data_IF_926064373979
#
_entry.id   IF_926064373979
#
_cell.length_a   1.000
_cell.length_b   1.000
_cell.length_c   1.000
_cell.angle_alpha   90.00
_cell.angle_beta   90.00
_cell.angle_gamma   90.00
#
_symmetry.space_group_name_H-M   'P 1'
#
loop_
_entity.id
_entity.type
_entity.pdbx_description
1 polymer ?
#
# COMPACT_ATOMS: atom_id res chain seq x y z
N UNK A 1 -16.60 3.73 2.21
CA UNK A 1 -15.36 3.95 2.41
C UNK A 1 -14.54 3.08 3.80
N UNK A 2 -13.36 3.23 3.33
CA UNK A 2 -12.67 2.39 4.62
C UNK A 2 -11.34 3.19 5.58
N UNK A 3 -11.41 2.45 6.90
CA UNK A 3 -10.94 3.30 7.92
C UNK A 3 -9.41 2.18 7.94
N UNK A 4 -8.00 2.92 8.12
CA UNK A 4 -7.01 1.76 8.14
C UNK A 4 -7.21 1.64 9.82
N UNK A 5 -7.09 0.11 10.29
CA UNK A 5 -6.63 -0.30 11.69
C UNK A 5 -5.26 -0.95 12.17
N UNK A 6 -4.83 -0.81 12.96
CA UNK A 6 -3.14 -1.36 13.51
C UNK A 6 -4.02 -2.43 14.39
N UNK A 7 -3.51 -3.86 14.24
CA UNK A 7 -4.46 -5.05 14.23
C UNK A 7 -3.87 -5.22 15.90
N UNK A 8 -2.20 -4.74 16.26
CA UNK A 8 -2.09 -5.24 17.36
C UNK A 8 -3.20 -3.77 18.28
N UNK A 9 -2.81 -2.87 17.99
CA UNK A 9 -3.41 -1.96 19.25
C UNK A 9 -4.84 -1.59 19.14
N UNK A 10 -5.55 -2.01 17.91
CA UNK A 10 -6.94 -1.31 17.73
C UNK A 10 -6.77 0.35 17.63
N UNK A 11 -6.26 0.84 16.96
CA UNK A 11 -6.10 2.07 16.62
C UNK A 11 -6.64 2.37 15.27
N UNK A 12 -7.14 3.60 15.04
CA UNK A 12 -7.92 3.27 13.30
C UNK A 12 -7.75 4.78 13.06
N UNK A 13 -7.32 4.83 11.90
CA UNK A 13 -7.11 5.85 11.08
C UNK A 13 -8.08 6.19 9.71
N UNK A 14 -8.73 7.28 9.59
CA UNK A 14 -9.66 7.36 8.33
C UNK A 14 -8.42 7.34 6.97
N UNK A 15 -9.52 6.83 6.08
CA UNK A 15 -8.62 6.56 4.68
C UNK A 15 -9.10 6.70 3.25
N UNK A 16 -9.92 5.83 3.02
CA UNK A 16 -10.52 5.79 1.76
C UNK A 16 -12.49 6.35 1.76
N UNK A 17 -12.58 7.41 1.80
CA UNK A 17 -13.99 7.27 0.91
C UNK A 17 -14.50 7.67 -0.10
N UNK A 18 -15.96 8.11 -0.70
CA UNK A 18 -16.62 7.55 -2.24
C UNK A 18 -16.45 9.46 -2.18
N UNK A 19 -16.60 9.88 -3.46
CA UNK A 19 -16.70 11.11 -3.57
C UNK A 19 -18.14 11.56 -3.70
N UNK A 20 -18.60 12.65 -2.86
CA UNK A 20 -19.84 13.11 -2.46
C UNK A 20 -19.78 12.73 -0.72
N UNK A 21 -19.19 12.36 -0.21
CA UNK A 21 -19.32 11.61 1.31
C UNK A 21 -17.29 11.89 1.82
N UNK A 22 -16.73 12.81 1.65
CA UNK A 22 -15.92 13.65 2.42
C UNK A 22 -16.29 14.22 3.80
N UNK A 23 -15.75 13.84 4.54
CA UNK A 23 -15.50 14.32 5.81
C UNK A 23 -15.45 16.17 5.62
N UNK A 24 -15.56 16.64 6.73
CA UNK A 24 -14.85 18.12 6.48
C UNK A 24 -12.98 17.55 6.77
N UNK A 25 -12.13 18.69 6.70
CA UNK A 25 -10.92 18.55 6.33
C UNK A 25 -10.59 17.44 5.94
N UNK A 26 -10.49 17.10 4.93
CA UNK A 26 -10.11 15.69 3.18
C UNK A 26 -9.13 16.31 2.75
N UNK A 27 -8.19 15.83 3.55
CA UNK A 27 -6.91 16.06 2.52
C UNK A 27 -6.77 14.78 2.05
N UNK A 28 -7.26 15.01 0.79
CA UNK A 28 -7.46 14.33 -0.68
C UNK A 28 -5.75 14.44 -1.22
N UNK A 29 -4.70 13.35 -1.52
CA UNK A 29 -3.74 13.20 -2.16
C UNK A 29 -3.68 12.13 -3.37
N UNK A 30 -4.69 11.32 -3.50
CA UNK A 30 -4.75 10.06 -4.91
C UNK A 30 -6.40 9.88 -4.91
N UNK A 31 -6.78 9.75 -6.39
CA UNK A 31 -7.86 9.40 -6.31
C UNK A 31 -8.01 8.51 -7.50
N UNK A 32 -8.95 7.45 -7.38
CA UNK A 32 -9.10 6.20 -8.06
C UNK A 32 -9.84 6.10 -8.69
N UNK A 33 -10.31 5.73 -10.26
CA UNK A 33 -11.46 5.23 -10.74
C UNK A 33 -12.36 5.68 -10.86
N UNK A 34 -12.60 6.97 -10.75
CA UNK A 34 -13.70 7.91 -10.22
C UNK A 34 -14.46 7.40 -8.73
N UNK A 35 -14.07 6.98 -8.41
CA UNK A 35 -14.72 6.04 -6.96
C UNK A 35 -14.20 6.56 -5.68
N UNK A 36 -13.02 6.41 -5.29
CA UNK A 36 -12.21 6.31 -4.45
C UNK A 36 -11.28 7.77 -3.94
N UNK A 37 -11.52 8.50 -3.04
CA UNK A 37 -10.46 8.99 -2.62
C UNK A 37 -9.39 9.06 -1.55
N UNK A 38 -8.73 9.34 -1.47
CA UNK A 38 -7.54 8.61 -0.49
C UNK A 38 -6.90 10.12 0.42
N UNK A 39 -7.08 9.83 1.77
CA UNK A 39 -6.72 11.14 2.32
C UNK A 39 -5.18 10.73 2.84
N UNK A 40 -4.56 12.13 3.40
CA UNK A 40 -2.86 11.83 3.30
C UNK A 40 -3.03 11.29 5.23
N UNK A 41 -3.58 11.38 5.79
CA UNK A 41 -3.57 10.88 7.50
C UNK A 41 -3.31 9.15 7.08
N UNK A 42 -4.24 8.47 6.39
CA UNK A 42 -4.04 7.38 5.96
C UNK A 42 -2.87 6.57 5.78
N UNK A 43 -2.12 7.33 4.45
CA UNK A 43 -1.11 7.07 4.45
C UNK A 43 0.62 7.20 5.12
N UNK A 44 0.07 8.29 5.92
CA UNK A 44 1.21 8.86 7.09
C UNK A 44 0.86 7.73 8.05
N UNK A 45 -0.47 7.08 8.36
CA UNK A 45 -0.68 6.15 9.34
C UNK A 45 0.19 5.02 8.96
N UNK A 46 -0.49 4.30 7.87
CA UNK A 46 -0.03 3.10 7.52
C UNK A 46 2.12 3.08 7.71
N UNK A 47 2.47 4.01 7.09
CA UNK A 47 3.79 4.62 7.29
C UNK A 47 4.28 4.15 8.04
N UNK A 48 4.09 4.92 9.11
CA UNK A 48 4.42 4.66 10.63
C UNK A 48 4.39 3.47 11.12
N UNK A 49 3.52 2.41 11.02
CA UNK A 49 3.45 0.90 11.41
C UNK A 49 4.29 0.29 10.60
N UNK A 50 4.77 0.39 9.34
CA UNK A 50 5.74 -0.22 8.39
C UNK A 50 7.06 0.38 9.36
N UNK A 51 7.64 1.07 9.14
CA UNK A 51 8.87 1.82 10.07
C UNK A 51 8.91 1.36 11.58
N UNK A 52 7.90 1.33 12.04
CA UNK A 52 7.60 0.50 13.62
C UNK A 52 8.00 -0.70 13.30
N UNK A 53 7.55 -1.73 12.62
CA UNK A 53 7.81 -2.98 12.20
C UNK A 53 9.06 -2.95 11.77
N UNK A 54 9.60 -2.14 10.98
CA UNK A 54 10.89 -2.72 10.43
C UNK A 54 12.01 -2.40 11.43
N UNK A 55 11.61 -1.13 12.56
CA UNK A 55 12.48 -0.75 13.45
C UNK A 55 12.60 -2.08 14.65
N UNK A 56 11.60 -2.92 14.89
CA UNK A 56 11.38 -3.30 15.79
C UNK A 56 11.77 -5.19 15.02
N UNK A 57 12.76 -5.25 13.60
CA UNK A 57 13.34 -6.40 13.32
C UNK A 57 12.45 -7.49 12.75
N UNK A 58 11.19 -6.68 12.37
CA UNK A 58 10.14 -7.33 11.32
C UNK A 58 11.14 -7.86 9.92
N UNK A 59 11.32 -9.14 9.67
CA UNK A 59 11.86 -9.32 8.23
C UNK A 59 10.69 -9.81 6.83
N UNK A 60 9.44 -9.87 7.41
CA UNK A 60 8.55 -9.95 6.47
C UNK A 60 6.97 -9.57 6.53
N UNK A 61 6.80 -9.10 5.36
CA UNK A 61 5.24 -8.35 4.57
C UNK A 61 4.97 -8.78 3.72
N UNK A 62 3.86 -8.78 4.02
CA UNK A 62 2.50 -8.92 3.27
C UNK A 62 2.06 -7.69 2.45
N UNK A 63 1.82 -7.26 1.46
CA UNK A 63 0.71 -6.23 0.79
C UNK A 63 -0.43 -7.01 -0.28
N UNK A 64 -1.75 -6.73 -0.06
CA UNK A 64 -2.76 -7.17 -0.60
C UNK A 64 -3.40 -5.72 -0.62
N UNK A 65 -3.51 -4.90 -1.69
CA UNK A 65 -3.01 -5.44 -3.19
C UNK A 65 -2.06 -4.44 -3.67
N UNK A 66 -1.38 -4.49 -4.66
CA UNK A 66 -0.83 -3.74 -5.00
C UNK A 66 -1.16 -3.51 -7.01
N UNK A 67 -1.39 -2.24 -6.66
CA UNK A 67 -2.21 -2.03 -8.39
C UNK A 67 -2.45 -0.50 -9.17
N UNK A 68 -2.96 0.17 -9.97
CA UNK A 68 -3.11 0.99 -10.16
C UNK A 68 -2.29 2.46 -9.82
N UNK A 69 -2.31 2.88 -8.75
CA UNK A 69 -2.43 3.63 -7.74
C UNK A 69 -0.78 3.62 -7.34
N UNK A 70 -0.32 2.72 -7.04
CA UNK A 70 1.38 1.93 -6.90
C UNK A 70 2.02 2.63 -8.51
N UNK A 71 1.38 2.20 -9.22
CA UNK A 71 1.41 1.99 -10.78
C UNK A 71 1.68 3.70 -11.51
N UNK A 72 1.08 4.47 -10.71
CA UNK A 72 1.08 6.05 -10.99
C UNK A 72 2.04 6.35 -9.99
N UNK A 73 2.93 5.69 -9.53
CA UNK A 73 4.10 6.32 -8.18
C UNK A 73 2.94 7.29 -7.31
N UNK A 74 2.05 6.67 -7.03
CA UNK A 74 0.84 7.34 -5.92
C UNK A 74 0.74 6.11 -4.43
N UNK A 75 0.01 6.67 -3.79
CA UNK A 75 -0.13 5.48 -2.80
C UNK A 75 0.71 4.83 -2.06
N UNK A 76 0.74 3.48 -1.68
CA UNK A 76 1.24 2.69 -1.18
C UNK A 76 2.97 2.67 -2.27
N UNK A 77 3.59 3.11 -3.47
CA UNK A 77 4.61 3.07 -4.33
C UNK A 77 5.93 3.63 -3.61
N UNK A 78 6.14 4.41 -2.54
CA UNK A 78 7.22 4.98 -1.33
C UNK A 78 7.46 3.66 -1.03
N UNK A 79 6.50 3.28 0.03
CA UNK A 79 6.47 2.26 1.12
C UNK A 79 6.99 0.67 0.65
N UNK A 80 6.57 0.69 -0.93
CA UNK A 80 6.90 -0.73 -1.73
C UNK A 80 8.55 -0.50 -2.08
N UNK A 81 8.58 0.53 -2.65
CA UNK A 81 9.72 1.30 -2.99
C UNK A 81 11.08 0.70 -1.92
N UNK A 82 10.81 1.44 -0.62
CA UNK A 82 11.25 1.52 0.89
C UNK A 82 11.41 -0.24 1.11
N UNK A 83 10.66 -1.39 0.76
CA UNK A 83 10.54 -2.49 1.37
C UNK A 83 11.66 -3.19 0.38
N UNK A 84 11.44 -3.01 -0.98
CA UNK A 84 12.27 -3.58 -1.66
C UNK A 84 13.77 -3.25 -1.72
N UNK A 85 13.87 -1.98 -1.62
CA UNK A 85 15.26 -1.67 -1.13
C UNK A 85 16.23 -2.31 -0.31
N UNK A 86 15.13 -2.72 1.05
CA UNK A 86 15.91 -3.01 2.17
C UNK A 86 16.18 -4.87 2.03
N UNK A 87 17.31 -5.31 2.38
CA UNK A 87 18.03 -6.42 1.81
C UNK A 87 17.37 -7.52 2.83
N UNK A 88 16.97 -7.48 3.83
CA UNK A 88 15.96 -8.14 4.94
C UNK A 88 15.05 -8.75 4.93
N UNK A 89 14.15 -8.26 4.35
CA UNK A 89 12.29 -8.08 4.12
C UNK A 89 12.42 -9.36 2.80
N UNK A 90 11.54 -10.38 3.45
CA UNK A 90 10.31 -11.19 2.71
C UNK A 90 9.76 -10.73 2.03
N UNK A 91 9.38 -10.40 1.14
CA UNK A 91 7.64 -9.79 0.88
C UNK A 91 7.44 -10.13 -0.20
N UNK A 92 6.02 -10.74 0.15
CA UNK A 92 5.04 -11.42 -0.62
C UNK A 92 4.14 -10.00 -1.02
N UNK A 93 3.65 -10.01 -1.86
CA UNK A 93 2.41 -8.87 -2.82
C UNK A 93 1.77 -9.60 -3.26
N UNK A 94 0.24 -9.08 -3.35
CA UNK A 94 -0.63 -9.50 -4.20
C UNK A 94 -0.66 -8.59 -5.26
N UNK A 95 -1.22 -8.96 -6.68
CA UNK A 95 -1.06 -8.24 -8.00
C UNK A 95 -2.08 -9.00 -8.89
N UNK A 96 -2.91 -8.37 -9.18
CA UNK A 96 -4.03 -8.51 -10.38
C UNK A 96 -3.14 -9.43 -11.34
N UNK A 97 -3.18 -10.66 -11.94
CA UNK A 97 -2.43 -11.06 -13.16
C UNK A 97 -2.01 -10.64 -14.37
N UNK A 98 -3.06 -9.32 -14.75
CA UNK A 98 -3.34 -8.43 -15.73
C UNK A 98 -2.17 -7.22 -15.04
N UNK A 99 -1.28 -7.30 -14.15
CA UNK A 99 -0.85 -5.85 -13.41
C UNK A 99 0.84 -6.31 -13.64
N UNK A 100 0.65 -7.91 -13.66
CA UNK A 100 2.18 -8.27 -13.08
C UNK A 100 3.17 -7.62 -14.02
N UNK A 101 3.38 -7.74 -15.20
CA UNK A 101 3.95 -7.00 -15.78
C UNK A 101 4.59 -5.64 -15.97
N UNK A 102 3.72 -4.86 -15.80
CA UNK A 102 3.70 -3.32 -15.28
C UNK A 102 4.35 -3.60 -13.96
N UNK A 103 3.90 -3.78 -13.11
CA UNK A 103 4.42 -4.24 -11.62
C UNK A 103 5.91 -4.21 -11.43
N UNK A 104 6.45 -5.66 -12.31
CA UNK A 104 7.60 -6.28 -12.16
C UNK A 104 8.65 -4.92 -12.51
N UNK A 105 8.54 -4.07 -14.15
CA UNK A 105 9.13 -3.31 -14.87
C UNK A 105 9.29 -1.79 -13.96
N UNK A 106 8.02 -1.47 -13.46
CA UNK A 106 8.18 -0.21 -12.35
C UNK A 106 9.13 -0.34 -11.49
N UNK A 107 9.32 -1.57 -10.86
CA UNK A 107 9.76 -2.12 -9.17
C UNK A 107 10.99 -2.55 -9.71
N UNK A 108 11.13 -2.87 -10.86
CA UNK A 108 12.62 -3.57 -11.31
C UNK A 108 12.57 -4.74 -10.66
N UNK A 109 11.83 -5.35 -10.18
CA UNK A 109 11.39 -6.81 -9.79
C UNK A 109 11.96 -7.80 -10.62
N UNK A 110 12.99 -8.53 -10.93
CA UNK A 110 13.70 -9.42 -11.32
C UNK A 110 13.95 -10.56 -10.63
N UNK A 111 13.96 -10.77 -9.64
CA UNK A 111 14.10 -12.20 -8.72
C UNK A 111 12.70 -12.08 -8.13
N UNK A 112 12.01 -13.31 -8.32
CA UNK A 112 10.57 -13.41 -7.48
C UNK A 112 9.62 -14.97 -8.05
N UNK A 113 9.60 -15.39 -6.88
CA UNK A 113 8.52 -16.55 -7.44
C UNK A 113 6.91 -16.41 -7.60
N UNK A 114 6.48 -15.99 -8.70
CA UNK A 114 4.75 -16.17 -8.85
C UNK A 114 4.40 -17.39 -8.61
N UNK A 115 3.10 -17.10 -7.00
CA UNK A 115 2.31 -18.21 -6.73
C UNK A 115 0.99 -17.56 -7.57
N UNK A 116 -0.14 -18.45 -8.44
CA UNK A 116 -0.77 -18.16 -9.07
C UNK A 116 -2.27 -18.53 -8.52
N UNK A 117 -2.84 -18.19 -7.56
CA UNK A 117 -4.01 -18.65 -7.11
C UNK A 117 -5.45 -18.51 -7.67
N UNK A 118 -6.05 -19.42 -7.23
CA UNK A 118 -6.87 -19.96 -8.83
C UNK A 118 -9.00 -19.82 -8.00
#
# INVERSE_FOLDING_TARGET
GYDLEHLSTGERCRFIRKPGFLPEGWNEVAFLAERYSFCSEGFVFAGKIADSALTNGCTRFYIDEIGPLELMQQGFYNLLTELLRNKEPDLVIAVRSSLVEDVRKLFSIDNFEQINIV
#
